data_IF_242733835118
#
_entry.id   IF_242733835118
#
_cell.length_a   1.000
_cell.length_b   1.000
_cell.length_c   1.000
_cell.angle_alpha   90.00
_cell.angle_beta   90.00
_cell.angle_gamma   90.00
#
_symmetry.space_group_name_H-M   'P 1'
#
loop_
_entity.id
_entity.type
_entity.pdbx_description
1 polymer ?
#
# COMPACT_ATOMS: atom_id res chain seq x y z
N UNK A 1 -53.82 48.88 2.18
CA UNK A 1 -52.47 48.33 2.03
C UNK A 1 -52.77 47.07 2.19
N UNK A 2 -53.35 46.19 0.74
CA UNK A 2 -53.06 44.78 0.70
C UNK A 2 -53.39 44.12 2.04
N UNK A 3 -54.23 42.75 1.58
CA UNK A 3 -55.45 42.60 0.87
C UNK A 3 -56.36 41.19 1.79
N UNK A 4 -57.66 41.74 1.29
CA UNK A 4 -58.62 41.27 1.93
C UNK A 4 -59.33 40.17 0.82
N UNK A 5 -59.81 38.99 1.78
CA UNK A 5 -60.70 38.01 1.46
C UNK A 5 -61.23 37.20 -0.12
N UNK A 6 -60.94 36.01 0.13
CA UNK A 6 -62.18 34.69 -0.59
C UNK A 6 -61.13 33.39 -1.17
N UNK A 7 -62.18 32.83 -1.69
CA UNK A 7 -63.75 31.93 -0.85
C UNK A 7 -63.73 30.74 -1.51
N UNK A 8 -64.40 29.39 -0.84
CA UNK A 8 -64.70 28.50 -1.78
C UNK A 8 -63.60 27.43 -2.64
N UNK A 9 -63.78 26.09 -2.78
CA UNK A 9 -64.89 25.39 -2.49
C UNK A 9 -64.65 24.06 -2.19
N UNK A 10 -65.73 23.74 -1.52
CA UNK A 10 -65.98 22.21 -1.00
C UNK A 10 -66.19 21.33 -1.89
N UNK A 11 -65.79 19.98 -2.54
CA UNK A 11 -66.27 19.14 -3.43
C UNK A 11 -66.52 17.65 -2.23
N UNK A 12 -67.55 17.41 -2.16
CA UNK A 12 -68.17 15.99 -1.21
C UNK A 12 -68.21 14.49 -2.14
N UNK A 13 -67.78 13.52 -1.70
CA UNK A 13 -68.03 11.95 -1.19
C UNK A 13 -67.92 11.47 -2.32
N UNK A 14 -67.25 9.92 -2.52
CA UNK A 14 -67.96 8.43 -2.22
C UNK A 14 -67.37 7.56 -1.84
N UNK A 15 -67.29 6.71 -1.00
CA UNK A 15 -67.00 5.72 -0.90
C UNK A 15 -66.24 4.62 -1.54
N UNK A 16 -65.13 3.57 -0.70
CA UNK A 16 -65.83 2.38 0.17
C UNK A 16 -64.26 2.05 1.15
N UNK A 17 -64.54 1.18 2.17
CA UNK A 17 -63.67 1.16 3.14
C UNK A 17 -63.34 -0.45 2.27
N UNK A 18 -62.73 -1.00 2.80
CA UNK A 18 -61.58 -2.06 2.93
C UNK A 18 -60.50 -2.07 3.63
N UNK A 19 -60.46 -2.83 5.02
CA UNK A 19 -59.66 -2.99 6.21
C UNK A 19 -58.31 -2.91 5.88
N UNK A 20 -57.70 -2.60 7.05
CA UNK A 20 -55.97 -3.01 7.81
C UNK A 20 -55.95 -4.09 7.49
N UNK A 21 -55.03 -5.22 7.38
CA UNK A 21 -54.55 -6.09 7.08
C UNK A 21 -53.38 -6.11 7.23
N UNK A 22 -52.43 -6.25 8.19
CA UNK A 22 -51.30 -6.38 8.48
C UNK A 22 -50.11 -7.59 7.14
N UNK A 23 -49.81 -7.02 5.84
CA UNK A 23 -48.82 -7.86 5.27
C UNK A 23 -47.30 -8.01 5.94
N UNK A 24 -47.21 -8.86 7.08
CA UNK A 24 -46.55 -9.31 6.97
C UNK A 24 -45.48 -10.28 5.90
N UNK A 25 -45.01 -10.05 5.06
CA UNK A 25 -44.33 -10.66 3.62
C UNK A 25 -43.47 -11.64 4.26
N UNK A 26 -43.68 -13.06 4.51
CA UNK A 26 -43.09 -14.09 4.83
C UNK A 26 -42.37 -14.32 3.16
N UNK A 27 -40.68 -14.04 3.30
CA UNK A 27 -40.25 -14.84 2.27
C UNK A 27 -39.70 -15.86 2.52
N UNK A 28 -40.35 -16.33 1.14
CA UNK A 28 -40.61 -18.10 1.44
C UNK A 28 -39.03 -18.44 0.94
N UNK A 29 -38.70 -19.37 1.54
CA UNK A 29 -37.43 -20.26 1.17
C UNK A 29 -37.90 -20.79 -0.30
N UNK A 30 -37.33 -20.21 -1.37
CA UNK A 30 -37.01 -20.98 -2.30
C UNK A 30 -35.61 -21.77 -1.88
N UNK A 31 -35.83 -23.01 -2.00
CA UNK A 31 -34.77 -24.22 -2.23
C UNK A 31 -33.92 -23.59 -3.71
N UNK A 32 -33.16 -23.40 -3.29
CA UNK A 32 -32.03 -23.32 -5.20
C UNK A 32 -31.85 -24.50 -5.10
N UNK A 33 -31.83 -25.14 -5.68
CA UNK A 33 -31.08 -26.36 -6.21
C UNK A 33 -29.60 -26.02 -6.90
N UNK A 34 -28.80 -25.92 -6.05
CA UNK A 34 -27.25 -25.88 -6.38
C UNK A 34 -26.89 -26.54 -6.97
N UNK A 35 -27.18 -27.34 -8.04
CA UNK A 35 -26.55 -28.31 -9.03
C UNK A 35 -26.12 -27.93 -10.22
N UNK A 36 -26.11 -26.85 -10.84
CA UNK A 36 -25.33 -26.61 -12.15
C UNK A 36 -24.07 -25.47 -11.52
N UNK A 37 -22.93 -26.33 -11.00
CA UNK A 37 -22.05 -25.08 -11.22
C UNK A 37 -20.47 -25.45 -11.99
N UNK A 38 -21.43 -25.42 -13.66
CA UNK A 38 -20.54 -25.28 -14.97
C UNK A 38 -20.34 -24.07 -15.83
N UNK A 39 -20.58 -23.53 -15.08
CA UNK A 39 -20.24 -22.04 -15.57
C UNK A 39 -20.27 -20.78 -14.42
N UNK A 40 -19.22 -21.23 -13.56
CA UNK A 40 -18.53 -20.43 -12.36
C UNK A 40 -17.78 -19.01 -13.54
N UNK A 41 -17.57 -17.74 -13.73
CA UNK A 41 -16.55 -17.06 -14.07
C UNK A 41 -15.26 -16.67 -13.31
N UNK A 42 -15.65 -16.76 -11.32
CA UNK A 42 -15.19 -17.07 -10.51
C UNK A 42 -15.32 -17.65 -9.69
N UNK A 43 -14.59 -18.51 -9.01
CA UNK A 43 -15.04 -18.99 -7.64
C UNK A 43 -14.20 -19.09 -6.80
N UNK A 44 -14.35 -17.71 -5.83
CA UNK A 44 -13.80 -17.74 -4.50
C UNK A 44 -13.94 -19.08 -3.30
N UNK A 45 -13.32 -19.92 -3.16
CA UNK A 45 -13.04 -20.19 -1.94
C UNK A 45 -12.84 -19.29 -0.72
N UNK A 46 -13.44 -19.75 0.35
CA UNK A 46 -12.59 -19.33 1.81
C UNK A 46 -13.97 -18.01 1.92
N UNK A 47 -14.56 -18.70 3.29
CA UNK A 47 -14.91 -18.47 4.31
C UNK A 47 -16.01 -19.24 5.07
N UNK A 48 -16.02 -19.68 6.11
CA UNK A 48 -16.82 -20.14 6.52
C UNK A 48 -17.85 -19.46 7.96
N UNK A 49 -18.80 -19.23 7.69
CA UNK A 49 -19.32 -18.49 8.77
C UNK A 49 -20.07 -19.33 9.36
N UNK A 50 -19.92 -19.46 10.68
CA UNK A 50 -20.04 -20.54 11.76
C UNK A 50 -21.23 -19.45 12.44
N UNK A 51 -21.91 -19.84 13.18
CA UNK A 51 -22.54 -19.26 13.98
C UNK A 51 -23.82 -18.00 13.23
N UNK A 52 -24.55 -18.59 12.28
CA UNK A 52 -24.90 -17.49 11.66
C UNK A 52 -24.65 -16.27 11.10
N UNK A 53 -23.11 -15.86 11.23
CA UNK A 53 -21.95 -14.80 11.21
C UNK A 53 -21.27 -14.32 11.89
N UNK A 54 -21.67 -14.74 13.09
CA UNK A 54 -21.22 -14.27 14.03
C UNK A 54 -19.74 -14.70 14.31
N UNK A 55 -19.04 -16.23 13.95
CA UNK A 55 -17.71 -16.25 13.77
C UNK A 55 -17.86 -16.84 12.24
N UNK A 56 -16.76 -16.00 11.90
CA UNK A 56 -15.97 -16.15 10.40
C UNK A 56 -14.81 -17.28 10.32
N UNK A 57 -14.85 -18.14 10.13
CA UNK A 57 -13.53 -19.07 10.25
C UNK A 57 -13.24 -18.62 8.63
N UNK A 58 -12.24 -17.80 8.59
CA UNK A 58 -11.19 -17.17 7.12
C UNK A 58 -10.12 -18.55 7.11
N UNK A 59 -10.30 -19.58 6.29
CA UNK A 59 -9.69 -20.42 5.58
C UNK A 59 -7.88 -19.96 5.68
N UNK A 60 -6.53 -20.32 6.88
CA UNK A 60 -5.86 -19.62 6.22
C UNK A 60 -4.96 -19.68 4.71
N UNK A 61 -4.48 -18.37 4.43
CA UNK A 61 -4.27 -18.06 3.30
C UNK A 61 -3.45 -19.80 2.90
N UNK A 62 -3.95 -20.57 2.01
CA UNK A 62 -3.31 -21.41 1.66
C UNK A 62 -2.03 -21.68 0.87
N UNK A 63 -1.22 -20.22 0.88
CA UNK A 63 -0.03 -20.77 0.01
C UNK A 63 0.91 -20.97 1.00
N UNK A 64 1.30 -22.13 0.49
CA UNK A 64 2.44 -22.71 1.70
C UNK A 64 3.82 -21.60 1.58
N UNK A 65 4.17 -20.60 0.60
CA UNK A 65 5.29 -19.79 0.36
C UNK A 65 4.72 -18.82 1.75
N UNK A 66 3.83 -18.56 1.93
CA UNK A 66 3.06 -17.19 3.26
C UNK A 66 3.68 -17.98 4.73
N UNK A 67 4.84 -17.20 4.76
CA UNK A 67 6.17 -17.69 5.90
C UNK A 67 5.44 -16.92 7.17
N UNK A 68 4.87 -15.59 7.02
CA UNK A 68 4.79 -14.62 8.01
C UNK A 68 3.55 -14.17 7.64
N UNK A 69 2.10 -13.60 8.58
CA UNK A 69 0.99 -13.47 8.40
C UNK A 69 1.44 -12.54 9.72
N UNK A 70 0.93 -11.32 9.96
CA UNK A 70 1.04 -10.22 11.02
C UNK A 70 -0.31 -10.47 11.77
N UNK A 71 -1.04 -10.51 12.30
CA UNK A 71 -2.78 -9.84 12.54
C UNK A 71 -1.73 -9.33 13.97
N UNK A 72 -3.02 -8.20 14.03
CA UNK A 72 -3.39 -7.45 15.04
C UNK A 72 -5.12 -7.26 15.47
N UNK A 73 -5.54 -8.18 15.17
CA UNK A 73 -7.20 -8.43 15.22
C UNK A 73 -7.38 -9.33 16.38
N UNK A 74 -7.01 -9.95 16.79
CA UNK A 74 -6.29 -10.75 17.99
C UNK A 74 -6.40 -10.10 19.25
N UNK A 75 -6.39 -10.91 20.50
CA UNK A 75 -6.12 -9.90 21.85
C UNK A 75 -4.77 -10.05 22.00
N UNK A 76 -3.77 -10.79 20.98
CA UNK A 76 -2.20 -10.76 21.25
C UNK A 76 -1.99 -10.60 19.53
N UNK A 77 -0.87 -9.55 19.36
CA UNK A 77 -0.43 -9.65 18.47
C UNK A 77 0.60 -11.52 17.42
N UNK A 78 0.26 -11.77 16.63
CA UNK A 78 0.07 -13.47 16.39
C UNK A 78 0.75 -13.65 15.00
N UNK A 79 1.45 -14.55 14.54
CA UNK A 79 1.37 -15.04 13.57
C UNK A 79 0.24 -15.96 12.84
N UNK A 80 -0.29 -15.90 12.07
CA UNK A 80 -1.39 -16.39 11.21
C UNK A 80 -1.04 -17.56 10.42
N UNK A 81 0.20 -17.58 10.10
CA UNK A 81 0.52 -18.38 8.80
C UNK A 81 1.04 -19.58 9.24
N UNK A 82 1.06 -20.66 8.25
CA UNK A 82 1.14 -21.77 8.52
C UNK A 82 2.49 -22.23 9.25
N UNK A 83 3.38 -21.11 9.36
CA UNK A 83 4.90 -21.02 9.91
C UNK A 83 5.02 -21.00 11.30
N UNK A 84 4.06 -20.23 11.55
CA UNK A 84 4.07 -19.77 12.64
C UNK A 84 4.94 -19.30 13.41
N UNK A 85 5.63 -18.10 12.96
CA UNK A 85 6.90 -17.41 13.45
C UNK A 85 6.29 -16.80 14.81
N UNK A 86 7.50 -16.29 15.31
CA UNK A 86 7.32 -16.24 16.34
C UNK A 86 7.21 -14.67 16.82
N UNK A 87 6.44 -13.73 17.66
CA UNK A 87 6.57 -12.39 17.50
C UNK A 87 6.74 -11.81 18.79
N UNK A 88 8.13 -10.94 18.71
CA UNK A 88 8.11 -10.53 19.68
C UNK A 88 7.44 -8.58 19.91
N UNK A 89 7.25 -8.21 20.71
CA UNK A 89 7.12 -6.51 20.15
C UNK A 89 7.21 -5.48 21.31
N UNK A 90 7.47 -4.66 21.26
CA UNK A 90 7.75 -3.61 22.55
C UNK A 90 6.52 -2.27 21.90
N UNK A 91 5.91 -1.53 23.24
CA UNK A 91 4.86 -0.70 22.79
C UNK A 91 4.58 -0.62 21.73
N UNK A 92 3.31 -1.73 21.36
CA UNK A 92 2.97 -1.46 19.75
C UNK A 92 1.38 -1.20 20.79
N UNK A 93 0.57 -0.57 20.04
CA UNK A 93 -0.55 0.15 20.46
C UNK A 93 -1.89 -0.18 19.37
N UNK A 94 -2.98 -1.41 19.71
CA UNK A 94 -3.81 -1.12 18.67
C UNK A 94 -4.50 -0.12 18.49
N UNK A 95 -4.51 0.22 17.24
CA UNK A 95 -5.57 1.48 16.53
C UNK A 95 -6.27 1.16 15.37
N UNK A 96 -7.13 1.99 14.67
CA UNK A 96 -7.81 1.66 13.93
C UNK A 96 -6.84 0.75 12.37
N UNK A 97 -7.74 0.00 11.90
CA UNK A 97 -7.04 -1.11 11.29
C UNK A 97 -7.22 -0.45 9.41
N UNK A 98 -6.68 -1.29 9.00
CA UNK A 98 -7.14 -0.84 7.33
C UNK A 98 -8.44 -1.24 6.48
N UNK A 99 -8.98 0.02 6.07
CA UNK A 99 -10.33 -0.08 5.18
C UNK A 99 -11.18 0.19 6.66
N UNK A 100 -11.00 0.57 7.83
CA UNK A 100 -12.17 1.06 9.39
C UNK A 100 -12.77 -0.41 9.54
N UNK A 101 -11.81 -1.88 9.01
CA UNK A 101 -12.36 -2.98 9.47
C UNK A 101 -10.69 -3.73 10.13
N UNK A 102 -10.93 -4.19 11.57
CA UNK A 102 -10.00 -4.98 12.13
C UNK A 102 -8.86 -3.94 13.14
N UNK A 103 -8.08 -4.06 13.20
CA UNK A 103 -6.67 -3.49 13.94
C UNK A 103 -5.68 -3.24 13.34
N UNK A 104 -4.58 -2.41 13.39
CA UNK A 104 -3.54 -2.37 13.31
C UNK A 104 -2.67 -1.89 14.40
N UNK A 105 -1.14 -2.08 14.14
CA UNK A 105 -0.19 -2.05 15.56
C UNK A 105 0.18 -0.64 15.21
N UNK A 106 0.07 0.17 16.21
CA UNK A 106 0.59 1.95 16.22
C UNK A 106 1.91 1.34 16.70
N UNK A 107 3.00 2.22 16.18
CA UNK A 107 4.16 2.33 16.78
C UNK A 107 4.18 3.97 17.12
N UNK A 108 3.79 4.33 17.87
CA UNK A 108 3.82 5.55 18.46
C UNK A 108 5.51 6.53 19.60
N UNK A 109 5.62 5.58 19.88
CA UNK A 109 7.02 5.90 20.30
C UNK A 109 9.01 5.53 19.71
N UNK A 110 9.65 5.82 20.46
CA UNK A 110 10.74 5.96 19.75
C UNK A 110 11.09 4.46 19.79
N UNK A 111 11.30 3.83 21.11
CA UNK A 111 11.60 2.15 21.69
C UNK A 111 10.76 1.12 21.07
N UNK A 112 9.69 1.69 20.19
CA UNK A 112 8.53 0.83 19.89
C UNK A 112 8.93 0.19 18.53
N UNK A 113 8.67 -1.58 18.74
CA UNK A 113 8.98 -2.35 17.65
C UNK A 113 8.41 -3.24 17.11
N UNK A 114 8.15 -4.06 16.41
CA UNK A 114 7.83 -5.34 15.83
C UNK A 114 8.61 -6.10 15.62
N UNK A 115 8.86 -7.51 16.14
CA UNK A 115 9.84 -8.17 15.30
C UNK A 115 9.24 -9.83 15.13
N UNK A 116 9.33 -10.22 14.41
CA UNK A 116 8.99 -11.47 13.38
C UNK A 116 10.42 -12.84 13.04
N UNK A 117 10.58 -13.64 14.61
CA UNK A 117 11.61 -14.48 14.85
C UNK A 117 11.13 -16.21 14.07
N UNK A 118 12.18 -17.00 14.24
CA UNK A 118 12.09 -18.33 13.86
C UNK A 118 11.22 -18.48 12.16
N UNK A 119 11.73 -17.85 11.10
CA UNK A 119 11.04 -17.63 9.84
C UNK A 119 11.77 -18.97 9.29
N UNK A 120 11.08 -19.77 8.81
CA UNK A 120 11.75 -20.91 8.18
C UNK A 120 13.20 -20.29 6.95
N UNK A 121 13.77 -21.04 6.67
CA UNK A 121 14.82 -20.55 5.99
C UNK A 121 14.38 -19.65 4.79
N UNK A 122 15.26 -18.71 4.96
CA UNK A 122 14.31 -17.13 3.60
C UNK A 122 15.84 -17.70 2.69
N UNK A 123 15.35 -18.37 1.66
CA UNK A 123 16.49 -18.79 0.79
C UNK A 123 16.61 -17.03 0.02
N UNK A 124 17.39 -17.22 -1.20
CA UNK A 124 18.39 -15.88 -2.34
C UNK A 124 16.79 -15.43 -2.43
N UNK A 125 15.49 -15.83 -2.42
CA UNK A 125 14.60 -15.06 -2.87
C UNK A 125 13.17 -15.20 -2.07
N UNK A 126 12.79 -13.78 -1.91
CA UNK A 126 11.74 -13.76 -0.30
C UNK A 126 10.76 -12.40 -1.13
N UNK A 127 9.96 -12.13 -0.65
CA UNK A 127 9.16 -10.92 -0.38
C UNK A 127 8.18 -10.38 0.73
N UNK A 128 8.65 -9.34 1.05
CA UNK A 128 7.58 -8.41 2.77
C UNK A 128 6.84 -7.54 1.80
N UNK A 129 5.60 -7.67 2.12
CA UNK A 129 4.31 -6.73 1.93
C UNK A 129 3.50 -6.13 3.34
N UNK A 130 3.50 -5.21 3.41
CA UNK A 130 2.71 -4.61 4.42
C UNK A 130 1.69 -3.01 4.11
N UNK A 131 1.09 -2.80 5.07
CA UNK A 131 0.20 -1.72 4.76
C UNK A 131 0.67 -0.77 6.31
N UNK A 132 1.23 0.45 5.53
CA UNK A 132 1.84 1.97 6.22
C UNK A 132 0.82 3.29 6.63
N UNK A 133 0.94 3.61 7.46
CA UNK A 133 0.02 5.19 7.54
C UNK A 133 0.70 5.98 8.50
N UNK A 134 1.54 6.75 7.88
CA UNK A 134 2.03 7.43 8.79
C UNK A 134 1.27 8.92 9.32
N UNK A 135 0.72 9.13 10.72
CA UNK A 135 0.25 9.98 11.07
C UNK A 135 0.73 11.16 11.66
N UNK A 136 2.17 10.85 12.15
CA UNK A 136 2.89 12.29 12.40
C UNK A 136 4.39 11.92 12.52
N UNK A 137 5.39 13.26 11.95
CA UNK A 137 6.77 13.07 12.61
C UNK A 137 6.81 13.60 13.39
N UNK A 138 7.75 12.96 14.20
CA UNK A 138 8.35 14.04 15.30
C UNK A 138 10.14 14.18 15.40
N UNK A 139 10.42 15.42 14.72
CA UNK A 139 11.96 16.18 14.14
C UNK A 139 12.62 16.78 15.06
N UNK A 140 13.58 16.54 15.94
CA UNK A 140 14.12 17.81 16.40
C UNK A 140 14.52 18.37 15.47
N UNK A 141 14.48 19.97 16.07
CA UNK A 141 14.68 20.98 15.26
C UNK A 141 16.42 21.35 15.18
N UNK A 142 17.33 20.30 13.71
CA UNK A 142 18.52 20.34 13.85
C UNK A 142 18.22 21.16 12.65
N UNK A 143 19.12 21.95 12.35
CA UNK A 143 19.53 23.16 11.42
C UNK A 143 20.33 22.15 10.32
N UNK A 144 20.02 21.04 10.56
CA UNK A 144 20.62 20.32 9.11
C UNK A 144 20.57 19.88 7.78
N UNK A 145 21.39 20.58 6.76
CA UNK A 145 20.87 20.39 5.01
C UNK A 145 20.58 18.95 4.66
N UNK A 146 21.16 17.95 5.39
CA UNK A 146 20.87 16.55 5.01
C UNK A 146 19.28 15.79 5.56
N UNK A 147 18.88 15.32 4.63
CA UNK A 147 17.20 14.49 4.71
C UNK A 147 17.86 13.65 6.20
N UNK A 148 17.30 13.71 7.05
CA UNK A 148 16.97 13.00 8.32
C UNK A 148 16.63 11.58 7.81
N UNK A 149 16.86 10.50 8.24
CA UNK A 149 16.26 9.17 7.71
C UNK A 149 15.82 8.01 9.17
N UNK A 150 14.81 7.59 9.18
CA UNK A 150 14.13 6.70 10.44
C UNK A 150 14.06 5.19 9.66
N UNK A 151 14.15 4.73 10.39
CA UNK A 151 14.09 3.10 9.75
C UNK A 151 12.68 2.72 9.87
N UNK A 152 12.01 2.40 9.27
CA UNK A 152 10.87 1.52 9.13
C UNK A 152 10.89 -0.01 9.23
N UNK A 153 11.66 -0.78 8.19
CA UNK A 153 12.07 -1.94 8.44
C UNK A 153 13.27 -2.17 8.31
N UNK A 154 14.08 -3.55 8.88
CA UNK A 154 15.36 -3.96 8.36
C UNK A 154 15.02 -5.56 8.83
N UNK A 155 15.66 -5.96 8.23
CA UNK A 155 16.09 -7.18 7.89
C UNK A 155 17.39 -8.12 8.88
N UNK A 156 17.47 -8.47 9.89
CA UNK A 156 18.77 -8.35 10.43
C UNK A 156 19.02 -10.27 10.18
N UNK A 157 20.62 -9.71 10.32
CA UNK A 157 21.17 -10.66 10.08
C UNK A 157 22.19 -10.68 12.03
N UNK A 158 23.24 -11.86 12.50
CA UNK A 158 24.19 -11.53 13.72
C UNK A 158 24.86 -10.44 13.20
N UNK A 159 25.38 -10.05 12.19
CA UNK A 159 25.70 -8.74 12.46
C UNK A 159 25.55 -7.40 11.70
N UNK A 160 25.03 -6.71 12.47
CA UNK A 160 24.33 -5.69 11.98
C UNK A 160 25.01 -4.90 10.88
N UNK A 161 25.64 -4.87 10.42
CA UNK A 161 26.76 -3.93 9.49
C UNK A 161 25.96 -4.36 8.10
N UNK A 162 25.67 -5.40 7.61
CA UNK A 162 24.97 -6.33 6.76
C UNK A 162 23.53 -6.66 6.38
N UNK A 163 22.83 -4.99 6.56
CA UNK A 163 21.11 -5.71 6.44
C UNK A 163 20.35 -4.94 5.65
N UNK A 164 19.47 -5.55 4.68
CA UNK A 164 18.53 -4.79 3.99
C UNK A 164 17.62 -3.76 5.17
N UNK A 165 17.95 -2.71 4.43
CA UNK A 165 17.05 -1.49 5.09
C UNK A 165 16.11 -0.85 4.54
N UNK A 166 14.61 -0.36 4.78
CA UNK A 166 13.98 0.42 4.51
C UNK A 166 13.70 1.97 5.61
N UNK A 167 13.64 3.01 4.96
CA UNK A 167 14.02 3.87 5.96
C UNK A 167 13.23 5.07 5.22
N UNK A 168 12.77 5.92 5.91
CA UNK A 168 11.92 7.32 5.04
C UNK A 168 12.56 8.33 5.84
N UNK A 169 12.47 9.16 4.73
CA UNK A 169 13.26 10.42 4.72
C UNK A 169 12.13 11.51 5.36
N UNK A 170 12.75 12.33 6.46
CA UNK A 170 11.99 13.13 6.94
C UNK A 170 11.16 14.41 6.44
N UNK A 171 12.53 15.02 5.53
CA UNK A 171 12.21 16.03 4.80
C UNK A 171 11.53 15.58 3.11
N UNK A 172 12.09 14.93 2.92
CA UNK A 172 11.68 14.33 1.11
C UNK A 172 10.29 13.68 1.48
N UNK A 173 10.13 13.30 2.27
CA UNK A 173 8.61 12.01 2.65
C UNK A 173 8.86 10.76 1.72
N UNK A 174 10.58 10.74 1.21
CA UNK A 174 10.50 9.40 0.39
C UNK A 174 10.84 8.42 0.98
N UNK A 175 10.38 6.58 0.34
CA UNK A 175 11.14 5.75 0.89
C UNK A 175 12.46 5.34 0.32
N UNK A 176 13.60 5.04 1.07
CA UNK A 176 15.09 4.47 0.82
C UNK A 176 14.95 3.10 0.73
N UNK A 177 15.20 2.47 0.00
CA UNK A 177 16.05 1.19 0.14
C UNK A 177 17.32 0.70 0.42
N UNK A 178 18.02 0.27 1.06
CA UNK A 178 19.35 0.66 1.08
C UNK A 178 19.96 -1.07 0.90
N UNK A 179 20.54 -1.72 0.90
CA UNK A 179 21.25 -3.11 0.33
C UNK A 179 22.72 -2.34 0.70
N UNK A 180 23.44 -3.71 1.32
CA UNK A 180 24.63 -4.12 1.55
C UNK A 180 25.15 -4.25 -0.04
N UNK A 181 26.68 -3.90 -0.56
CA UNK A 181 27.09 -4.53 -1.72
C UNK A 181 29.08 -4.14 -1.36
N UNK A 182 29.05 -6.31 -1.70
CA UNK A 182 30.94 -6.22 -1.53
C UNK A 182 31.02 -6.42 0.11
N UNK A 183 32.29 -6.33 0.35
CA UNK A 183 32.48 -6.96 2.09
C UNK A 183 32.39 -5.91 2.81
N UNK A 184 32.62 -4.29 2.08
CA UNK A 184 33.06 -3.73 3.01
C UNK A 184 31.90 -2.88 3.40
N UNK A 185 30.73 -3.41 3.66
CA UNK A 185 29.73 -2.27 4.45
C UNK A 185 28.49 -1.35 3.54
N UNK A 186 29.73 -1.43 2.26
CA UNK A 186 28.95 0.03 1.38
C UNK A 186 27.61 -0.12 1.01
N UNK A 187 26.79 0.66 1.06
CA UNK A 187 25.27 0.06 0.50
C UNK A 187 24.91 0.98 -0.86
N UNK A 188 24.56 0.15 -1.49
CA UNK A 188 23.61 1.07 -2.74
C UNK A 188 22.23 1.08 -2.32
N UNK A 189 21.68 2.49 -2.59
CA UNK A 189 20.30 2.95 -2.23
C UNK A 189 19.41 3.08 -3.22
N UNK A 190 18.09 2.53 -3.31
CA UNK A 190 17.21 3.62 -3.91
C UNK A 190 16.05 4.26 -3.30
N UNK A 191 15.68 4.98 -4.05
CA UNK A 191 15.01 6.18 -3.76
C UNK A 191 13.35 6.23 -4.28
N UNK A 192 12.88 5.89 -3.58
CA UNK A 192 11.54 5.94 -4.46
C UNK A 192 10.88 7.25 -4.74
N UNK A 193 10.36 6.82 -5.97
CA UNK A 193 9.59 8.00 -7.11
C UNK A 193 8.60 9.15 -5.88
N UNK A 194 7.98 7.90 -5.35
CA UNK A 194 6.32 8.52 -4.71
C UNK A 194 7.31 9.05 -3.05
N UNK A 195 6.19 10.10 -2.84
CA UNK A 195 6.17 10.58 -2.10
C UNK A 195 5.02 9.87 -0.76
N UNK A 196 5.86 9.62 0.25
CA UNK A 196 4.31 9.18 1.46
C UNK A 196 3.92 10.04 1.87
N UNK A 197 2.43 10.27 1.57
CA UNK A 197 1.30 11.11 2.21
C UNK A 197 1.29 10.79 3.70
N UNK A 198 1.29 11.71 4.96
CA UNK A 198 0.77 11.56 6.19
C UNK A 198 -0.86 11.37 6.13
N UNK A 199 -1.04 10.62 7.07
CA UNK A 199 -2.48 10.31 7.42
C UNK A 199 -2.99 9.41 5.83
N UNK A 200 -2.49 8.97 5.11
CA UNK A 200 -2.95 7.75 4.06
C UNK A 200 -2.65 6.31 4.22
N UNK A 201 -2.97 5.67 3.85
CA UNK A 201 -2.74 4.35 3.96
C UNK A 201 -1.96 4.21 2.81
N UNK A 202 -0.99 3.18 2.43
CA UNK A 202 0.03 2.86 1.56
C UNK A 202 0.08 1.60 1.51
N UNK A 203 -0.29 0.71 0.81
CA UNK A 203 1.21 -0.79 0.49
C UNK A 203 2.17 -0.64 -0.01
N UNK A 204 3.47 -0.97 1.19
CA UNK A 204 4.98 -1.37 0.39
C UNK A 204 5.50 -2.80 0.46
N UNK A 205 5.49 -2.84 -0.80
CA UNK A 205 5.94 -4.19 -1.12
C UNK A 205 7.54 -4.06 -1.55
N UNK A 206 8.32 -5.38 -0.61
CA UNK A 206 9.60 -5.46 -1.15
C UNK A 206 10.28 -6.77 -1.78
N UNK A 207 10.46 -6.79 -2.94
CA UNK A 207 10.63 -8.23 -3.77
C UNK A 207 12.03 -8.11 -3.63
N UNK A 208 12.65 -9.19 -3.75
CA UNK A 208 14.10 -9.70 -3.71
C UNK A 208 13.72 -10.94 -4.72
N UNK A 209 14.67 -11.20 -6.03
CA UNK A 209 14.82 -12.08 -6.72
C UNK A 209 16.46 -12.12 -6.73
N UNK A 210 16.62 -13.39 -7.24
CA UNK A 210 18.66 -13.70 -7.48
C UNK A 210 19.17 -12.29 -8.01
N UNK A 211 18.53 -11.69 -9.11
CA UNK A 211 18.97 -10.76 -9.91
C UNK A 211 18.76 -9.21 -9.31
N UNK A 212 17.62 -9.28 -8.45
CA UNK A 212 17.11 -7.72 -8.30
C UNK A 212 16.17 -7.52 -7.51
N UNK A 213 16.29 -6.53 -6.97
CA UNK A 213 15.51 -6.24 -5.51
C UNK A 213 14.58 -4.91 -6.15
N UNK A 214 13.41 -4.98 -5.89
CA UNK A 214 12.26 -3.65 -6.00
C UNK A 214 11.62 -3.36 -5.15
N UNK A 215 11.22 -2.13 -5.24
CA UNK A 215 10.51 -1.59 -3.74
C UNK A 215 8.75 -1.33 -5.04
N UNK A 216 8.01 -1.34 -4.39
CA UNK A 216 6.96 -1.27 -4.85
C UNK A 216 5.98 -0.39 -3.63
N UNK A 217 5.53 0.68 -4.46
CA UNK A 217 4.22 1.49 -3.55
C UNK A 217 2.53 1.61 -4.20
N UNK A 218 1.93 1.18 -3.62
CA UNK A 218 0.39 0.74 -4.18
C UNK A 218 0.24 0.06 -5.23
N UNK A 219 1.37 -0.84 -5.33
CA UNK A 219 1.42 -1.84 -6.64
C UNK A 219 2.03 -1.20 -7.82
N UNK A 220 2.43 0.17 -7.73
CA UNK A 220 3.63 0.79 -8.71
C UNK A 220 4.95 0.39 -8.33
N UNK A 221 5.78 0.22 -9.48
CA UNK A 221 7.32 0.23 -8.82
C UNK A 221 7.83 1.08 -9.32
N UNK A 222 8.78 1.39 -8.45
CA UNK A 222 9.46 2.17 -7.75
C UNK A 222 10.57 2.40 -8.18
N UNK A 223 11.36 1.33 -8.56
CA UNK A 223 12.74 0.95 -8.99
C UNK A 223 12.84 -0.16 -8.94
N UNK A 224 14.32 -0.30 -9.39
CA UNK A 224 14.98 -1.61 -8.28
C UNK A 224 16.26 -1.38 -8.47
N UNK A 225 17.40 -2.21 -7.29
CA UNK A 225 18.51 -2.44 -7.35
C UNK A 225 19.21 -3.74 -7.99
N UNK A 226 19.52 -3.46 -9.17
CA UNK A 226 20.59 -4.71 -9.61
C UNK A 226 21.68 -4.70 -9.32
N UNK A 227 22.51 -5.97 -8.64
CA UNK A 227 23.70 -6.18 -8.02
C UNK A 227 24.20 -6.42 -9.57
N UNK A 228 25.84 -5.59 -10.22
CA UNK A 228 26.74 -6.00 -10.99
C UNK A 228 27.54 -6.90 -10.28
N UNK A 229 28.02 -6.63 -8.62
CA UNK A 229 28.59 -7.34 -8.32
C UNK A 229 27.71 -8.63 -7.41
N UNK A 230 28.74 -9.45 -7.32
CA UNK A 230 28.05 -10.76 -6.40
C UNK A 230 26.99 -10.50 -4.87
N UNK A 231 26.03 -10.78 -4.74
CA UNK A 231 25.65 -10.53 -3.36
C UNK A 231 26.43 -11.65 -2.58
N UNK A 232 27.22 -10.83 -1.89
CA UNK A 232 27.89 -11.87 -0.44
C UNK A 232 27.26 -12.11 0.57
N UNK A 233 26.03 -12.93 0.09
CA UNK A 233 24.84 -13.25 1.54
C UNK A 233 25.67 -14.82 1.90
N UNK A 234 25.59 -14.59 3.30
CA UNK A 234 25.89 -16.00 4.19
C UNK A 234 24.98 -16.24 4.32
N UNK A 235 24.53 -17.61 4.26
CA UNK A 235 22.80 -18.20 4.26
C UNK A 235 22.38 -17.85 5.42
N UNK A 236 21.52 -16.98 6.11
CA UNK A 236 21.43 -16.97 6.82
C UNK A 236 20.79 -18.11 8.13
N UNK A 237 21.36 -17.85 8.95
CA UNK A 237 20.78 -18.59 10.38
C UNK A 237 19.94 -17.97 11.28
N UNK A 238 18.90 -18.14 11.38
CA UNK A 238 17.50 -17.86 12.24
C UNK A 238 17.65 -15.48 11.74
N UNK A 239 17.10 -15.24 10.68
CA UNK A 239 16.93 -14.79 10.07
C UNK A 239 15.66 -13.82 10.89
N UNK A 240 15.69 -12.36 11.08
CA UNK A 240 14.37 -12.18 11.95
C UNK A 240 14.66 -10.50 10.93
N UNK A 241 12.59 -10.42 10.97
CA UNK A 241 12.61 -8.99 10.20
C UNK A 241 11.79 -8.59 11.51
N UNK A 242 12.02 -7.18 11.51
CA UNK A 242 11.77 -6.00 12.63
C UNK A 242 11.23 -4.81 11.74
N UNK A 243 10.43 -4.48 12.52
CA UNK A 243 9.96 -2.83 12.09
C UNK A 243 9.92 -1.81 13.09
N UNK A 244 10.39 -0.71 13.40
CA UNK A 244 10.41 -0.10 14.70
C UNK A 244 11.09 1.43 14.36
N UNK A 245 10.79 2.27 14.94
CA UNK A 245 11.43 3.64 15.52
C UNK A 245 12.65 2.85 15.75
N UNK A 246 12.68 2.65 17.06
CA UNK A 246 14.43 2.56 16.94
C UNK A 246 14.38 0.80 17.41
N UNK A 247 15.49 0.27 16.33
CA UNK A 247 15.39 -1.24 16.22
C UNK A 247 16.46 -1.68 17.62
N UNK A 248 15.84 -2.58 18.11
CA UNK A 248 16.72 -3.12 19.56
C UNK A 248 18.69 -3.15 19.50
N UNK A 249 18.87 -3.06 18.31
CA UNK A 249 20.36 -2.70 18.07
C UNK A 249 21.24 -1.56 18.08
N UNK A 250 20.22 -0.20 18.04
CA UNK A 250 20.87 0.98 17.26
C UNK A 250 20.60 1.65 18.65
N UNK A 251 21.69 2.02 19.27
CA UNK A 251 22.26 2.84 20.12
C UNK A 251 22.10 4.44 19.63
N UNK A 252 20.91 4.95 18.73
CA UNK A 252 21.00 5.87 18.40
C UNK A 252 20.19 6.89 19.43
N UNK A 253 20.93 7.95 19.34
CA UNK A 253 20.76 9.13 20.35
C UNK A 253 19.81 10.28 19.78
N UNK A 254 19.29 9.99 18.28
CA UNK A 254 18.24 10.72 17.87
C UNK A 254 16.95 10.61 18.12
N UNK A 255 16.60 11.75 18.95
CA UNK A 255 14.94 11.44 19.33
C UNK A 255 13.68 11.97 18.05
N UNK A 256 14.52 11.40 16.70
CA UNK A 256 13.42 11.52 15.96
C UNK A 256 12.90 10.12 15.32
N UNK A 257 11.39 10.16 15.64
CA UNK A 257 10.66 9.38 15.21
C UNK A 257 9.22 9.26 14.84
N UNK A 258 8.71 8.16 14.26
CA UNK A 258 7.67 8.46 13.46
C UNK A 258 6.40 7.82 14.50
N UNK A 259 5.39 8.44 14.41
CA UNK A 259 4.02 7.60 14.49
C UNK A 259 3.23 7.33 13.59
N UNK A 260 3.23 6.08 13.68
CA UNK A 260 2.77 5.36 12.26
C UNK A 260 1.79 4.02 12.38
N UNK A 261 1.10 3.64 11.55
CA UNK A 261 0.37 2.52 11.48
C UNK A 261 0.91 1.26 10.84
N UNK A 262 1.09 0.38 11.07
CA UNK A 262 1.41 -1.21 10.53
C UNK A 262 0.24 -1.82 10.05
N UNK A 263 -0.15 -2.69 9.36
CA UNK A 263 -0.88 -3.63 9.03
C UNK A 263 -0.97 -4.20 8.13
N UNK A 264 -1.56 -5.52 7.93
CA UNK A 264 -1.06 -6.44 6.97
C UNK A 264 -0.16 -6.97 6.24
N UNK A 265 0.75 -7.15 7.13
CA UNK A 265 2.34 -7.82 7.38
C UNK A 265 2.31 -9.05 6.88
N UNK A 266 3.01 -9.32 5.75
CA UNK A 266 3.23 -10.42 5.22
C UNK A 266 4.97 -10.90 4.49
N UNK A 267 4.91 -11.84 5.24
CA UNK A 267 6.78 -12.31 4.50
C UNK A 267 6.25 -13.58 3.92
N UNK A 268 6.95 -13.77 2.70
CA UNK A 268 6.83 -15.20 0.94
C UNK A 268 7.83 -15.68 1.36
N UNK A 269 8.49 -16.37 1.28
CA UNK A 269 9.33 -17.07 0.76
C UNK A 269 9.60 -17.06 -0.71
N UNK A 270 9.33 -16.41 -1.35
CA UNK A 270 8.93 -16.56 -2.75
C UNK A 270 9.28 -14.91 -3.56
N UNK A 271 9.58 -15.10 -4.98
CA UNK A 271 8.80 -13.88 -5.54
C UNK A 271 7.94 -13.23 -5.71
N UNK A 272 6.95 -12.52 -5.18
CA UNK A 272 5.40 -12.15 -5.71
C UNK A 272 5.56 -11.58 -7.13
N UNK A 273 4.78 -12.01 -8.01
CA UNK A 273 5.21 -11.10 -9.40
C UNK A 273 3.74 -10.17 -9.07
N UNK A 274 3.98 -9.48 -10.11
CA UNK A 274 3.45 -7.72 -10.36
C UNK A 274 2.01 -8.21 -10.32
N UNK A 275 1.46 -8.87 -11.15
CA UNK A 275 -0.24 -9.06 -10.98
C UNK A 275 -0.66 -9.16 -9.62
N UNK A 276 -0.09 -10.35 -8.46
CA UNK A 276 -0.11 -10.60 -7.18
C UNK A 276 -0.18 -9.23 -6.46
N UNK A 277 1.13 -8.47 -6.72
CA UNK A 277 0.78 -6.82 -5.97
C UNK A 277 0.03 -6.13 -5.89
N UNK A 278 -0.53 -5.67 -8.11
CA UNK A 278 -1.70 -5.17 -7.82
C UNK A 278 -2.82 -5.33 -7.43
N UNK A 279 -2.99 -6.66 -7.33
CA UNK A 279 -4.06 -6.74 -6.56
C UNK A 279 -4.02 -6.94 -5.06
N UNK A 280 -3.37 -6.72 -4.81
CA UNK A 280 -3.35 -6.95 -2.83
C UNK A 280 -3.47 -5.05 -2.81
N UNK A 281 -2.59 -4.47 -4.11
CA UNK A 281 -2.71 -2.76 -3.81
C UNK A 281 -3.76 -1.92 -4.61
N UNK A 282 -5.09 -2.18 -4.93
CA UNK A 282 -5.86 -1.84 -6.51
C UNK A 282 -6.71 -0.87 -4.83
N UNK A 283 -7.19 -1.40 -3.91
CA UNK A 283 -7.88 -0.24 -2.92
C UNK A 283 -7.04 1.14 -2.43
N UNK A 284 -5.64 1.37 -2.78
CA UNK A 284 -5.27 2.75 -2.23
C UNK A 284 -4.67 3.30 -3.41
N UNK A 285 -5.40 2.77 -4.42
CA UNK A 285 -5.38 3.77 -6.05
C UNK A 285 -6.68 4.33 -6.46
N UNK A 286 -7.78 3.96 -5.55
CA UNK A 286 -9.43 4.73 -5.68
C UNK A 286 -9.50 3.74 -6.54
N UNK A 287 -9.55 2.51 -7.05
CA UNK A 287 -10.10 1.52 -8.28
C UNK A 287 -9.51 1.97 -9.39
N UNK A 288 -8.33 2.49 -9.26
CA UNK A 288 -7.32 2.53 -10.91
C UNK A 288 -6.39 1.59 -10.53
N UNK A 289 -6.17 0.78 -11.56
CA UNK A 289 -5.12 -0.20 -11.57
C UNK A 289 -3.22 0.13 -11.34
N UNK A 290 -2.79 -0.09 -11.03
CA UNK A 290 -1.50 0.41 -10.63
C UNK A 290 -0.21 0.25 -11.91
N UNK A 291 -0.86 -0.82 -12.96
CA UNK A 291 -0.12 -0.70 -13.81
C UNK A 291 -0.62 0.40 -14.84
N UNK A 292 -1.59 1.25 -15.76
CA UNK A 292 -2.02 2.33 -15.83
C UNK A 292 -1.54 3.69 -16.26
N UNK A 293 -0.81 4.02 -15.06
CA UNK A 293 -0.07 4.95 -15.20
C UNK A 293 1.60 4.94 -14.43
N UNK A 294 2.67 5.37 -15.22
CA UNK A 294 4.00 5.36 -15.10
C UNK A 294 4.61 7.19 -14.84
N UNK A 295 4.90 6.89 -13.83
CA UNK A 295 6.15 7.92 -13.45
C UNK A 295 7.22 7.99 -14.16
N UNK A 296 7.41 9.39 -14.78
CA UNK A 296 8.29 9.19 -16.24
C UNK A 296 9.24 10.51 -15.13
N UNK A 297 9.31 11.97 -14.52
CA UNK A 297 10.25 12.51 -14.24
C UNK A 297 9.55 13.46 -13.42
N UNK A 298 10.09 14.57 -12.23
CA UNK A 298 9.26 15.05 -11.64
C UNK A 298 9.95 16.71 -11.23
N UNK A 299 9.26 17.19 -12.01
CA UNK A 299 9.75 19.19 -11.60
C UNK A 299 11.18 19.35 -12.71
N UNK A 300 10.67 18.42 -14.21
CA UNK A 300 11.64 18.12 -15.49
C UNK A 300 11.09 19.23 -16.81
N UNK A 301 12.09 19.42 -17.41
CA UNK A 301 11.75 19.82 -18.66
C UNK A 301 11.09 19.43 -19.77
N UNK A 302 10.43 19.79 -20.75
CA UNK A 302 9.96 18.58 -21.76
C UNK A 302 10.99 17.45 -21.99
N UNK A 303 12.24 17.78 -22.69
CA UNK A 303 12.90 17.43 -23.16
C UNK A 303 13.26 15.71 -22.64
N UNK A 304 13.19 15.87 -20.90
CA UNK A 304 13.33 14.85 -20.12
C UNK A 304 12.08 13.96 -19.92
N UNK A 305 11.03 14.07 -20.39
CA UNK A 305 10.00 13.52 -20.31
C UNK A 305 10.07 12.37 -21.23
N UNK A 306 9.70 10.78 -20.60
CA UNK A 306 10.22 9.84 -21.57
C UNK A 306 8.98 8.35 -20.84
N UNK A 307 8.82 8.15 -21.83
CA UNK A 307 7.64 6.80 -21.88
C UNK A 307 8.32 5.29 -21.99
N UNK A 308 8.27 4.68 -20.77
CA UNK A 308 8.77 3.22 -21.48
C UNK A 308 7.69 2.37 -22.24
N UNK A 309 8.34 1.41 -23.33
CA UNK A 309 7.49 0.69 -24.25
C UNK A 309 5.81 0.38 -23.74
N UNK A 310 4.97 0.36 -24.86
CA UNK A 310 3.67 -0.20 -24.13
C UNK A 310 2.66 1.46 -23.41
N UNK A 311 3.63 2.56 -23.69
CA UNK A 311 3.16 3.84 -22.85
C UNK A 311 3.61 4.88 -23.73
N UNK A 312 2.23 6.00 -23.66
CA UNK A 312 2.97 7.19 -24.07
C UNK A 312 2.58 8.38 -23.28
N UNK A 313 3.33 9.31 -23.48
CA UNK A 313 3.03 10.89 -22.44
C UNK A 313 1.14 10.92 -22.72
N UNK A 314 1.07 10.59 -21.08
CA UNK A 314 -0.56 10.92 -21.09
C UNK A 314 -1.07 12.24 -21.26
N UNK A 315 -2.76 12.20 -22.30
CA UNK A 315 -3.06 13.49 -22.81
C UNK A 315 -3.93 13.92 -21.42
N UNK A 316 -4.89 15.09 -21.80
CA UNK A 316 -5.32 15.96 -21.14
C UNK A 316 -6.49 15.22 -20.74
N UNK A 317 -7.33 14.49 -21.06
CA UNK A 317 -8.22 13.34 -21.17
C UNK A 317 -8.08 12.11 -19.95
N UNK A 318 -6.75 11.63 -20.22
CA UNK A 318 -6.30 10.71 -19.59
C UNK A 318 -5.97 11.39 -18.08
N UNK A 319 -5.51 12.03 -17.65
CA UNK A 319 -4.85 12.98 -16.53
C UNK A 319 -6.24 13.56 -15.90
N UNK A 320 -7.16 14.02 -16.95
CA UNK A 320 -8.19 14.90 -16.00
C UNK A 320 -9.65 13.70 -15.72
N UNK A 321 -9.68 12.07 -16.48
CA UNK A 321 -10.23 11.21 -16.52
C UNK A 321 -9.87 10.26 -14.78
N UNK A 322 -8.60 10.25 -14.32
CA UNK A 322 -7.83 9.78 -13.44
C UNK A 322 -6.86 9.90 -12.91
N UNK A 323 -5.59 10.22 -13.86
CA UNK A 323 -4.15 10.31 -13.60
C UNK A 323 -4.09 11.49 -13.28
N UNK A 324 -4.52 12.53 -12.50
CA UNK A 324 -4.01 13.26 -11.42
C UNK A 324 -4.79 12.83 -10.16
N UNK A 325 -6.03 12.36 -9.58
CA UNK A 325 -5.70 11.38 -8.49
C UNK A 325 -4.59 10.28 -8.01
N UNK A 326 -4.56 9.65 -9.66
CA UNK A 326 -3.48 8.58 -9.49
C UNK A 326 -2.23 9.43 -8.71
N UNK A 327 -1.29 10.32 -9.45
CA UNK A 327 -0.18 11.16 -9.23
C UNK A 327 -0.68 11.92 -7.58
N UNK A 328 -2.28 12.03 -7.53
CA UNK A 328 -1.90 12.37 -6.16
C UNK A 328 -1.95 11.80 -5.34
N UNK A 329 -2.39 10.41 -5.02
CA UNK A 329 -2.63 9.20 -4.43
C UNK A 329 -0.79 8.58 -4.18
N UNK A 330 -0.13 8.50 -5.12
CA UNK A 330 1.43 8.03 -5.33
C UNK A 330 2.30 9.30 -4.09
N UNK A 331 1.57 10.72 -4.13
CA UNK A 331 2.85 12.02 -3.77
C UNK A 331 3.59 12.42 -5.02
N UNK A 332 3.30 12.27 -6.06
CA UNK A 332 3.75 12.87 -7.43
C UNK A 332 3.60 14.21 -7.92
N UNK A 333 2.78 14.42 -7.74
CA UNK A 333 2.10 16.27 -7.88
C UNK A 333 2.91 16.96 -6.50
N UNK A 334 3.29 17.92 -7.18
CA UNK A 334 4.18 18.71 -5.97
C UNK A 334 2.70 19.80 -5.52
N UNK A 335 2.69 20.24 -4.29
CA UNK A 335 1.86 20.52 -3.46
C UNK A 335 1.54 22.47 -3.62
N UNK A 336 2.77 22.31 -4.13
CA UNK A 336 2.84 23.81 -4.68
C UNK A 336 2.52 24.48 -6.20
N UNK A 337 3.14 23.55 -7.01
CA UNK A 337 3.05 23.84 -8.62
C UNK A 337 2.49 22.69 -8.98
N UNK A 338 1.42 21.94 -9.12
CA UNK A 338 1.20 21.13 -9.86
C UNK A 338 0.96 20.70 -11.60
N UNK A 339 2.37 21.64 -12.14
CA UNK A 339 2.25 21.43 -13.48
C UNK A 339 2.42 19.81 -14.13
N UNK A 340 1.49 19.04 -14.96
CA UNK A 340 2.03 18.36 -15.77
C UNK A 340 2.34 17.87 -17.14
N UNK A 341 2.84 17.73 -17.32
CA UNK A 341 3.19 17.30 -19.08
C UNK A 341 1.69 16.93 -19.44
N UNK A 342 1.51 16.90 -20.46
CA UNK A 342 0.27 16.50 -21.10
C UNK A 342 0.74 16.05 -22.89
N UNK A 343 0.15 15.25 -23.69
CA UNK A 343 0.95 15.17 -25.07
C UNK A 343 0.53 16.31 -25.60
N UNK A 344 -0.10 16.86 -25.63
CA UNK A 344 -0.74 18.98 -25.93
C UNK A 344 0.37 19.40 -25.79
N UNK A 345 1.21 19.66 -24.00
CA UNK A 345 1.57 20.31 -23.68
C UNK A 345 2.81 20.45 -24.27
N UNK A 346 3.50 18.90 -24.88
CA UNK A 346 4.69 19.02 -25.18
C UNK A 346 5.04 19.95 -26.50
N UNK A 347 4.08 19.68 -27.49
CA UNK A 347 4.18 20.69 -28.45
C UNK A 347 3.43 21.86 -28.85
N UNK A 348 3.40 22.39 -27.78
CA UNK A 348 3.13 24.02 -27.08
C UNK A 348 4.26 24.99 -26.57
N UNK A 349 5.27 25.46 -27.67
CA UNK A 349 5.93 26.28 -27.78
C UNK A 349 5.96 27.26 -26.53
N UNK A 350 4.68 27.95 -26.28
CA UNK A 350 4.66 28.97 -24.99
C UNK A 350 5.09 28.13 -23.84
N UNK A 351 5.24 26.94 -24.07
CA UNK A 351 5.18 25.97 -22.37
C UNK A 351 6.73 26.13 -22.32
N UNK A 352 7.58 26.28 -23.29
CA UNK A 352 9.29 26.54 -23.45
C UNK A 352 9.92 27.22 -22.31
N UNK A 353 10.44 26.49 -21.10
CA UNK A 353 11.02 26.93 -20.01
C UNK A 353 10.32 26.34 -18.93
N UNK A 354 9.22 25.71 -19.13
CA UNK A 354 8.52 25.45 -17.51
C UNK A 354 9.44 24.26 -17.34
N UNK A 355 8.76 23.83 -15.90
CA UNK A 355 8.84 22.09 -15.38
C UNK A 355 8.04 21.70 -15.07
N UNK A 356 7.61 20.35 -14.98
CA UNK A 356 6.61 19.93 -14.60
C UNK A 356 6.77 18.36 -13.71
N UNK A 357 5.68 17.46 -14.06
CA UNK A 357 5.58 16.04 -13.63
C UNK A 357 5.11 15.33 -14.77
N UNK A 358 6.18 14.69 -15.58
CA UNK A 358 5.65 13.73 -16.50
C UNK A 358 5.24 12.55 -15.98
N UNK A 359 4.00 12.17 -16.96
CA UNK A 359 3.46 10.93 -16.61
C UNK A 359 3.42 10.37 -17.79
N UNK A 360 3.49 8.64 -18.04
CA UNK A 360 3.16 8.00 -19.09
C UNK A 360 1.54 7.26 -18.81
N UNK A 361 1.00 7.37 -19.64
CA UNK A 361 -0.24 6.16 -19.56
C UNK A 361 -0.31 5.05 -20.75
N UNK A 362 -0.45 3.85 -20.39
CA UNK A 362 -0.33 2.68 -20.74
C UNK A 362 -1.21 2.38 -22.29
N UNK A 363 -0.70 2.38 -23.08
CA UNK A 363 -1.09 2.16 -24.39
C UNK A 363 -2.61 0.49 -24.44
N UNK A 364 -3.69 1.40 -24.87
CA UNK A 364 -4.58 0.36 -24.68
C UNK A 364 -4.72 0.00 -26.40
N UNK A 365 -4.50 -1.29 -26.36
CA UNK A 365 -4.92 -2.13 -27.47
C UNK A 365 -5.73 -2.77 -27.28
N UNK A 366 -6.87 -2.35 -28.13
CA UNK A 366 -8.03 -2.76 -28.33
C UNK A 366 -8.01 -4.05 -29.37
N UNK A 367 -8.23 -5.10 -28.59
CA UNK A 367 -7.86 -6.61 -29.21
C UNK A 367 -9.46 -7.05 -29.46
N UNK A 368 -10.17 -6.06 -30.36
CA UNK A 368 -11.00 -6.74 -31.19
C UNK A 368 -11.61 -7.93 -31.48
#
# INVERSE_FOLDING_TARGET
MIIKTYKYQIIFILVAFVGVFAFQDFVSHENINLKDFNNCDIEVQNNLCLFNGDLVVNTPEVDSSLIALVSFDKSRIMDESLSKATIYNKNIQESTGLKGYGRSGRLSKKESFLQIHNLPKIEQEYSIQFSLFIHQIFKEDVTSFDDKKIRILQKFHSDDKKNLKLTFGLDSKRLFLSLPVGTDATFKTLESFSRIQLRKWVQITIVKSDDKIKLYINGSLEGYISPSDKFTYEIEQNPFISFGNQLAVDKSTDENFLDYLIDDVRVYNRVLQSHEIFAKSEQFLGGTSSDFYRFSCRNCPRTQVACPQDYHICNSFEILSQGFQYARSMGWVDPISPFIWTSEGMINSKLDGQVGLGMCCKDIVYQG
#
